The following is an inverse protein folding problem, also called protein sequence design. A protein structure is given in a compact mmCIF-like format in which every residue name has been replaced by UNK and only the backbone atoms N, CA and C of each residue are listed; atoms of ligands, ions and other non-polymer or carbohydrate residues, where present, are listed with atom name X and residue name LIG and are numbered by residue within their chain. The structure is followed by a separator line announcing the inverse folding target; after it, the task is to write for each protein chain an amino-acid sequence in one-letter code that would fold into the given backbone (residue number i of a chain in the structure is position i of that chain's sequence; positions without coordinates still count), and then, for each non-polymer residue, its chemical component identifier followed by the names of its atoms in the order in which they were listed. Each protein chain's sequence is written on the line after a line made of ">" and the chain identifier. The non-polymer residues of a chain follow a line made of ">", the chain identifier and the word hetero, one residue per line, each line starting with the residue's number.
data_IF_495086338889
#
_entry.id   IF_495086338889
#
_cell.length_a   1.000
_cell.length_b   1.000
_cell.length_c   1.000
_cell.angle_alpha   90.00
_cell.angle_beta   90.00
_cell.angle_gamma   90.00
#
_symmetry.space_group_name_H-M   'P 1'
#
loop_
_entity.id
_entity.type
_entity.pdbx_description
1 polymer ?
#
# COMPACT_ATOMS: atom_id res chain seq x y z
N UNK A 1 -0.28 -15.87 -4.76
CA UNK A 1 -1.15 -15.22 -4.10
C UNK A 1 -1.77 -14.43 -4.83
N UNK A 2 -3.56 -13.73 -5.26
CA UNK A 2 -3.68 -13.03 -6.07
C UNK A 2 -4.00 -11.96 -5.05
N UNK A 3 -4.02 -10.77 -6.01
CA UNK A 3 -4.15 -9.54 -4.89
C UNK A 3 -5.39 -9.38 -4.77
N UNK A 4 -6.40 -9.85 -5.03
CA UNK A 4 -7.75 -10.27 -5.33
C UNK A 4 -7.80 -10.46 -3.52
N UNK A 5 -6.87 -11.52 -3.16
CA UNK A 5 -6.87 -12.54 -1.72
C UNK A 5 -6.41 -11.66 -0.62
N UNK A 6 -6.32 -10.11 -1.10
CA UNK A 6 -5.29 -9.41 -0.02
C UNK A 6 -6.68 -7.82 0.17
N UNK A 7 -7.18 -8.23 -0.38
CA UNK A 7 -8.02 -7.13 -0.48
C UNK A 7 -8.86 -6.83 0.79
N UNK A 8 -8.91 -5.25 1.56
CA UNK A 8 -9.68 -5.12 2.52
C UNK A 8 -10.07 -3.62 2.54
N UNK A 9 -12.02 -3.51 3.46
CA UNK A 9 -11.51 -2.25 3.70
C UNK A 9 -11.85 -1.50 5.02
N UNK A 10 -11.12 -0.47 5.34
CA UNK A 10 -11.10 0.17 6.55
C UNK A 10 -12.72 0.85 6.11
N UNK A 11 -13.52 0.85 7.19
CA UNK A 11 -14.42 1.46 7.21
C UNK A 11 -15.08 1.49 8.97
N UNK A 12 -14.97 2.48 9.72
CA UNK A 12 -15.66 2.39 11.01
C UNK A 12 -14.90 2.05 12.12
N UNK A 13 -13.83 2.44 11.76
CA UNK A 13 -12.52 1.83 12.61
C UNK A 13 -12.04 0.16 12.71
N UNK A 14 -12.88 -0.46 11.71
CA UNK A 14 -12.49 -1.87 11.90
C UNK A 14 -12.25 -2.17 10.12
N UNK A 15 -11.20 -3.12 9.99
CA UNK A 15 -10.87 -4.21 8.98
C UNK A 15 -11.56 -4.92 8.54
N UNK A 16 -12.33 -5.04 6.98
CA UNK A 16 -12.94 -6.61 6.55
C UNK A 16 -12.88 -6.78 5.29
N UNK A 17 -13.05 -7.83 4.95
CA UNK A 17 -12.69 -8.36 3.58
C UNK A 17 -13.88 -7.41 2.91
N UNK A 18 -14.07 -6.79 1.70
CA UNK A 18 -14.50 -6.18 0.72
C UNK A 18 -14.49 -6.62 -0.79
N UNK A 19 -15.70 -6.25 -1.39
CA UNK A 19 -15.69 -6.48 -3.04
C UNK A 19 -14.83 -5.67 -3.50
N UNK A 20 -13.83 -5.70 -4.63
CA UNK A 20 -13.47 -5.46 -5.67
C UNK A 20 -14.04 -4.30 -6.02
N UNK A 21 -13.60 -2.77 -6.39
CA UNK A 21 -14.43 -1.87 -6.97
C UNK A 21 -13.80 -2.24 -8.56
N UNK A 22 -14.51 -1.64 -9.37
CA UNK A 22 -14.54 -1.85 -10.61
C UNK A 22 -13.19 -1.54 -11.26
N UNK A 23 -12.97 -0.01 -10.97
CA UNK A 23 -11.69 -0.06 -11.51
C UNK A 23 -10.52 -0.91 -10.74
N UNK A 24 -10.37 -1.29 -10.04
CA UNK A 24 -9.24 -2.42 -8.92
C UNK A 24 -9.81 -3.96 -10.01
N UNK A 25 -10.79 -3.78 -10.55
CA UNK A 25 -10.97 -5.41 -10.81
C UNK A 25 -10.34 -5.51 -12.16
N UNK A 26 -10.58 -4.61 -13.08
CA UNK A 26 -10.38 -4.13 -14.86
C UNK A 26 -8.63 -3.53 -14.41
N UNK A 27 -8.14 -3.51 -13.44
CA UNK A 27 -6.79 -2.86 -13.41
C UNK A 27 -6.01 -4.41 -12.68
N UNK A 28 -6.55 -5.25 -11.88
CA UNK A 28 -6.28 -7.04 -12.06
C UNK A 28 -6.54 -7.92 -13.06
N UNK A 29 -7.31 -8.02 -13.74
CA UNK A 29 -7.39 -8.32 -15.15
C UNK A 29 -6.59 -8.09 -16.42
N UNK A 30 -5.62 -6.76 -16.41
CA UNK A 30 -5.07 -6.38 -17.39
C UNK A 30 -3.82 -7.14 -17.83
N UNK A 31 -3.44 -7.72 -18.30
CA UNK A 31 -2.58 -8.74 -19.11
C UNK A 31 -1.15 -8.12 -19.44
N UNK A 32 -0.96 -6.54 -19.02
CA UNK A 32 -0.31 -5.89 -19.36
C UNK A 32 1.49 -6.43 -18.60
N UNK A 33 2.48 -6.94 -19.23
CA UNK A 33 3.71 -6.45 -18.76
C UNK A 33 4.25 -5.70 -18.14
N UNK A 34 3.42 -4.71 -18.02
CA UNK A 34 3.67 -3.35 -17.17
C UNK A 34 3.53 -3.90 -15.46
N UNK A 35 4.19 -2.69 -14.82
CA UNK A 35 4.64 -2.71 -12.87
C UNK A 35 3.25 -2.30 -12.49
N UNK A 36 3.06 -3.04 -11.31
CA UNK A 36 1.34 -2.65 -10.52
C UNK A 36 1.65 -0.92 -10.19
N UNK A 37 2.15 -0.42 -9.94
CA UNK A 37 2.25 0.67 -9.80
C UNK A 37 1.55 1.16 -11.40
N UNK A 38 2.61 0.93 -12.71
CA UNK A 38 1.68 1.82 -13.57
C UNK A 38 0.00 0.92 -14.18
N UNK A 39 -0.57 0.31 -13.99
CA UNK A 39 -1.46 -0.37 -13.54
C UNK A 39 -2.30 0.15 -12.66
N UNK A 40 -2.45 0.52 -11.95
CA UNK A 40 -3.15 1.21 -10.81
C UNK A 40 -3.01 2.35 -11.36
N UNK A 41 -2.23 2.89 -11.89
CA UNK A 41 -2.54 4.81 -12.80
C UNK A 41 -3.00 4.74 -13.65
N UNK A 42 -3.08 3.94 -14.38
CA UNK A 42 -3.56 3.73 -15.66
C UNK A 42 -5.21 3.30 -15.45
N UNK A 43 -5.81 2.69 -14.06
CA UNK A 43 -6.88 2.82 -13.33
C UNK A 43 -7.69 4.06 -12.73
N UNK A 44 -6.86 4.95 -12.95
CA UNK A 44 -6.87 6.26 -12.51
C UNK A 44 -6.27 6.92 -10.96
N UNK A 45 -5.72 5.60 -10.13
CA UNK A 45 -5.36 6.24 -9.44
C UNK A 45 -3.82 6.95 -9.40
N UNK A 46 -3.68 7.69 -8.30
CA UNK A 46 -2.44 8.80 -8.19
C UNK A 46 -1.70 8.44 -6.80
N UNK A 47 -0.24 8.09 -6.92
CA UNK A 47 0.41 7.78 -5.58
C UNK A 47 0.61 9.30 -4.95
N UNK A 48 0.60 8.96 -3.80
CA UNK A 48 0.52 10.38 -2.97
C UNK A 48 1.57 9.93 -1.95
N UNK A 49 1.90 9.02 -1.35
CA UNK A 49 3.29 9.00 -0.32
C UNK A 49 3.91 7.69 -0.86
N UNK A 50 4.70 7.65 -0.45
CA UNK A 50 5.80 5.89 -0.36
C UNK A 50 6.73 5.95 0.47
N UNK A 51 6.50 5.20 1.44
CA UNK A 51 7.97 4.70 2.42
C UNK A 51 8.30 3.47 2.34
N UNK A 52 9.79 3.20 2.05
CA UNK A 52 10.71 2.19 2.06
C UNK A 52 11.06 1.50 0.87
N UNK A 53 11.86 0.51 0.29
CA UNK A 53 12.26 0.37 -0.70
C UNK A 53 12.15 -1.15 -0.79
N UNK A 54 11.93 -2.16 0.00
CA UNK A 54 12.17 -3.48 0.18
C UNK A 54 10.89 -3.74 0.45
N UNK A 55 10.46 -3.23 1.75
CA UNK A 55 9.34 -3.31 2.89
C UNK A 55 8.63 -1.99 2.48
N UNK A 56 7.53 -1.73 1.82
CA UNK A 56 7.17 -0.60 1.35
C UNK A 56 5.66 -0.50 1.35
N UNK A 57 5.49 0.46 1.77
CA UNK A 57 4.09 1.02 2.04
C UNK A 57 3.33 2.12 1.09
N UNK A 58 2.74 2.06 0.52
CA UNK A 58 2.11 2.86 -0.81
C UNK A 58 1.30 3.55 -0.57
N UNK A 59 0.88 4.77 -0.62
CA UNK A 59 -0.30 5.06 -0.52
C UNK A 59 -1.32 5.91 -2.04
N UNK A 60 -2.04 5.83 -2.57
CA UNK A 60 -2.92 6.07 -3.65
C UNK A 60 -4.29 6.77 -3.12
N UNK A 61 -3.95 7.96 -4.29
CA UNK A 61 -5.66 8.49 -4.09
C UNK A 61 -6.37 7.21 -5.28
N UNK A 62 -8.18 6.88 -4.96
CA UNK A 62 -8.70 5.99 -5.85
C UNK A 62 -9.45 7.13 -7.19
N UNK A 63 -9.71 6.62 -7.60
CA UNK A 63 -10.65 7.37 -9.00
C UNK A 63 -12.12 7.95 -8.19
N UNK A 64 -12.14 7.44 -6.60
CA UNK A 64 -13.66 7.66 -6.25
C UNK A 64 -13.47 8.46 -5.49
N UNK A 65 -12.77 9.18 -5.61
CA UNK A 65 -11.93 9.99 -4.13
C UNK A 65 -11.58 9.38 -2.50
N UNK A 66 -11.21 8.78 -2.91
CA UNK A 66 -10.91 7.16 -1.98
C UNK A 66 -9.22 7.44 -1.28
N UNK A 67 -9.12 6.26 -0.61
CA UNK A 67 -7.23 5.30 -0.33
C UNK A 67 -7.42 4.54 -0.83
N UNK A 68 -6.16 4.11 -1.49
CA UNK A 68 -5.73 2.66 -1.52
C UNK A 68 -4.43 2.57 -0.76
N UNK A 69 -4.14 1.37 0.40
CA UNK A 69 -2.88 1.73 1.22
C UNK A 69 -1.97 0.15 0.39
N UNK A 70 -1.25 0.09 0.21
CA UNK A 70 -0.49 -1.17 -0.11
C UNK A 70 0.41 -1.28 0.87
N UNK A 71 0.53 -2.21 1.20
CA UNK A 71 1.99 -2.94 2.15
C UNK A 71 2.59 -4.11 1.67
N UNK A 72 3.63 -4.09 0.97
CA UNK A 72 4.56 -4.94 0.15
C UNK A 72 5.94 -5.27 1.11
N UNK A 73 5.73 -6.44 1.31
CA UNK A 73 7.16 -7.20 2.27
C UNK A 73 7.52 -8.10 1.12
N UNK A 74 9.05 -7.39 0.96
CA UNK A 74 9.96 -7.78 -0.03
C UNK A 74 9.71 -7.73 -1.39
N UNK A 75 8.68 -8.90 -1.84
CA UNK A 75 8.39 -9.22 -3.28
C UNK A 75 6.81 -9.42 -3.22
N UNK A 76 6.05 -9.45 -1.79
CA UNK A 76 4.50 -9.78 -2.06
C UNK A 76 3.47 -8.84 -1.35
N UNK A 77 2.67 -8.79 -1.85
CA UNK A 77 1.68 -7.34 -1.63
C UNK A 77 1.01 -8.04 -0.33
N UNK A 78 1.16 -7.99 0.78
CA UNK A 78 0.85 -8.54 1.13
C UNK A 78 -0.84 -8.18 1.68
N UNK A 79 -0.98 -6.65 2.17
CA UNK A 79 -2.32 -6.21 2.42
C UNK A 79 -2.50 -5.08 1.07
N UNK A 80 -3.32 -5.29 0.43
CA UNK A 80 -4.34 -4.15 -0.11
C UNK A 80 -5.68 -3.41 0.87
N UNK A 81 -5.89 -1.99 1.58
CA UNK A 81 -6.68 -1.12 2.46
C UNK A 81 -7.32 -0.24 1.27
N UNK A 82 -8.80 -0.14 1.09
CA UNK A 82 -9.59 0.68 0.87
C UNK A 82 -10.34 1.45 2.03
N UNK A 83 -10.29 2.85 1.73
CA UNK A 83 -10.91 3.93 2.66
C UNK A 83 -11.35 4.80 1.63
N UNK A 84 -12.49 4.91 2.03
CA UNK A 84 -13.70 6.08 1.64
C UNK A 84 -13.91 7.43 2.61
N UNK A 85 -13.88 7.13 3.65
CA UNK A 85 -14.19 8.20 4.67
C UNK A 85 -12.92 9.12 4.82
N UNK A 86 -12.72 10.20 5.06
CA UNK A 86 -11.53 10.83 5.99
C UNK A 86 -11.31 10.73 7.15
N UNK A 87 -12.17 10.60 7.68
CA UNK A 87 -12.05 10.48 8.86
C UNK A 87 -11.17 8.90 9.68
N UNK A 88 -12.43 7.87 9.05
CA UNK A 88 -11.37 6.56 8.42
C UNK A 88 -9.96 6.81 8.38
N UNK A 89 -9.98 7.39 7.18
CA UNK A 89 -8.47 7.30 6.68
C UNK A 89 -7.11 8.29 7.81
N UNK A 90 -7.84 8.97 8.70
CA UNK A 90 -7.09 9.95 9.51
C UNK A 90 -7.02 8.74 10.75
N UNK A 91 -7.82 8.11 11.01
CA UNK A 91 -7.61 7.14 11.80
C UNK A 91 -6.35 5.71 11.70
N UNK A 92 -6.77 5.58 10.36
CA UNK A 92 -6.28 4.87 9.88
C UNK A 92 -4.63 4.58 9.64
N UNK A 93 -4.41 6.23 9.00
CA UNK A 93 -3.04 6.50 9.20
C UNK A 93 -2.27 7.13 10.54
N UNK A 94 -3.23 7.48 11.87
CA UNK A 94 -2.49 7.36 13.02
C UNK A 94 -2.21 6.12 13.94
N UNK A 95 -3.09 4.74 13.14
CA UNK A 95 -2.96 3.27 14.16
C UNK A 95 -2.27 2.51 12.85
N UNK A 96 -2.06 2.84 12.06
CA UNK A 96 -1.22 1.52 10.86
C UNK A 96 0.05 1.99 10.19
N UNK A 97 -0.72 3.45 9.62
CA UNK A 97 0.54 4.16 8.71
C UNK A 97 1.76 4.95 9.11
N UNK A 98 1.63 5.09 9.94
CA UNK A 98 2.67 5.77 10.97
C UNK A 98 3.29 4.87 11.67
N UNK A 99 3.49 3.84 12.32
CA UNK A 99 3.75 3.15 12.89
C UNK A 99 4.30 2.07 11.79
N UNK A 100 4.05 1.42 11.25
CA UNK A 100 4.50 0.93 9.90
C UNK A 100 6.00 1.64 9.04
N UNK A 101 5.57 2.75 8.83
CA UNK A 101 6.61 3.46 8.15
C UNK A 101 7.88 3.82 9.17
N UNK A 102 7.50 4.07 10.47
CA UNK A 102 8.18 4.35 11.18
C UNK A 102 9.62 2.64 11.88
N UNK A 103 8.23 1.97 11.50
CA UNK A 103 9.34 0.70 11.32
C UNK A 103 10.05 0.25 10.46
N UNK A 104 9.66 0.79 9.11
CA UNK A 104 10.55 0.31 7.81
C UNK A 104 11.54 1.52 7.56
N UNK A 105 11.63 2.76 7.99
CA UNK A 105 12.37 3.76 8.17
C UNK A 105 13.49 3.58 9.15
N UNK A 106 12.78 2.88 10.53
CA UNK A 106 14.17 2.11 11.41
C UNK A 106 14.77 0.84 10.57
N UNK A 107 14.15 0.13 9.98
CA UNK A 107 14.94 -0.95 9.38
C UNK A 107 16.02 -0.29 7.84
N UNK A 108 15.51 0.40 7.82
CA UNK A 108 16.69 1.03 6.44
C UNK A 108 17.61 1.65 7.05
N UNK A 109 17.62 2.03 8.00
CA UNK A 109 18.98 3.05 8.93
C UNK A 109 19.94 1.64 9.72
N UNK A 110 19.18 0.34 9.80
CA UNK A 110 20.05 0.23 10.46
C UNK A 110 20.57 -0.90 9.25
N UNK A 111 20.37 -1.25 8.38
CA UNK A 111 20.87 -1.55 6.93
C UNK A 111 21.91 -0.71 6.50
N UNK A 112 21.53 0.28 6.62
CA UNK A 112 22.89 2.03 6.26
C UNK A 112 23.63 1.56 6.65
N UNK A 113 23.62 1.17 8.56
CA UNK A 113 25.18 1.28 9.30
C UNK A 113 25.72 0.14 9.05
N UNK A 114 24.81 -1.11 8.89
CA UNK A 114 25.43 -2.40 8.80
C UNK A 114 26.36 -2.56 7.70
N UNK A 115 26.31 -2.01 6.56
CA UNK A 115 26.83 -2.01 5.09
C UNK A 115 27.98 -0.67 5.79
N UNK A 116 27.97 0.11 6.64
CA UNK A 116 29.14 1.31 6.67
C UNK A 116 30.05 0.08 8.02
N UNK A 117 29.64 -0.23 8.81
CA UNK A 117 30.49 -1.55 9.28
C UNK A 117 31.23 -2.40 8.74
N UNK A 118 30.71 -3.30 7.51
CA UNK A 118 31.31 -4.17 6.76
C UNK A 118 32.06 -3.91 5.84
N UNK A 119 32.29 -2.37 5.77
CA UNK A 119 33.34 -2.32 4.50
C UNK A 119 34.74 -1.15 5.97
N UNK A 120 34.92 -1.63 6.85
CA UNK A 120 36.06 -1.11 7.84
C UNK A 120 36.43 -2.23 7.69
#
# INVERSE_FOLDING_TARGET
>A
MTIADNLYRFQDGKLSKCDMPAWFLKATESDDAIGWAETLSRAGCRQVESFGDIDNLNLYRTPDDGFLIEYVDVEELVVSVLIYDRADYLTFRAQYIAPLASLIMESDRQDVWDKEQANK
#
